data_IF_014715575572
#
_entry.id   IF_014715575572
#
_cell.length_a   1.000
_cell.length_b   1.000
_cell.length_c   1.000
_cell.angle_alpha   90.00
_cell.angle_beta   90.00
_cell.angle_gamma   90.00
#
_symmetry.space_group_name_H-M   'P 1'
#
loop_
_entity.id
_entity.type
_entity.pdbx_description
1 polymer ?
#
# COMPACT_ATOMS: atom_id res chain seq x y z
N UNK A 1 25.41 3.31 -57.76
CA UNK A 1 26.00 3.96 -56.38
C UNK A 1 24.22 4.63 -55.89
N UNK A 2 23.47 4.28 -55.23
CA UNK A 2 22.60 4.45 -54.97
C UNK A 2 21.68 3.57 -53.61
N UNK A 3 22.67 3.43 -53.13
CA UNK A 3 22.37 2.18 -51.78
C UNK A 3 22.34 3.15 -50.23
N UNK A 4 23.09 4.28 -50.01
CA UNK A 4 23.10 5.00 -49.05
C UNK A 4 22.28 5.53 -48.40
N UNK A 5 21.54 6.34 -49.62
CA UNK A 5 20.29 7.29 -49.34
C UNK A 5 19.17 6.32 -49.14
N UNK A 6 18.57 5.35 -49.22
CA UNK A 6 17.95 4.65 -48.80
C UNK A 6 17.80 4.29 -47.16
N UNK A 7 19.26 4.00 -46.49
CA UNK A 7 19.55 3.89 -45.21
C UNK A 7 19.12 5.08 -44.50
N UNK A 8 19.62 6.17 -45.08
CA UNK A 8 19.63 7.81 -44.12
C UNK A 8 18.15 7.86 -44.15
N UNK A 9 17.41 7.44 -45.45
CA UNK A 9 15.91 7.77 -45.35
C UNK A 9 14.81 7.20 -44.19
N UNK A 10 15.27 5.82 -44.40
CA UNK A 10 15.11 4.98 -42.96
C UNK A 10 15.03 5.41 -41.79
N UNK A 11 15.85 5.48 -41.58
CA UNK A 11 16.96 6.54 -39.99
C UNK A 11 16.26 7.68 -39.50
N UNK A 12 15.67 8.12 -40.83
CA UNK A 12 15.05 9.68 -40.20
C UNK A 12 13.52 8.98 -40.37
N UNK A 13 12.93 8.60 -40.61
CA UNK A 13 11.73 7.70 -40.15
C UNK A 13 11.24 7.54 -38.59
N UNK A 14 12.78 6.82 -38.30
CA UNK A 14 12.35 5.84 -36.71
C UNK A 14 12.73 7.09 -35.72
N UNK A 15 12.86 8.79 -35.99
CA UNK A 15 13.03 9.96 -34.73
C UNK A 15 11.63 10.59 -34.63
N UNK A 16 10.39 10.45 -35.59
CA UNK A 16 9.71 10.93 -35.21
C UNK A 16 8.14 10.48 -34.78
N UNK A 17 8.43 9.33 -33.28
CA UNK A 17 8.08 9.04 -32.62
C UNK A 17 8.33 10.04 -31.27
N UNK A 18 8.37 11.09 -31.13
CA UNK A 18 8.15 12.22 -30.69
C UNK A 18 6.91 11.80 -29.63
N UNK A 19 6.63 11.12 -28.80
CA UNK A 19 5.45 10.70 -27.78
C UNK A 19 4.77 12.07 -27.58
N UNK A 20 3.35 11.80 -28.78
CA UNK A 20 2.32 12.67 -27.79
C UNK A 20 1.78 12.36 -26.99
N UNK A 21 2.24 13.74 -25.74
CA UNK A 21 1.67 13.06 -24.97
C UNK A 21 0.02 12.99 -24.47
N UNK A 22 -0.44 12.12 -24.70
CA UNK A 22 -1.80 11.43 -25.27
C UNK A 22 -2.32 11.96 -23.31
N UNK A 23 -3.23 13.23 -23.66
CA UNK A 23 -3.72 13.85 -21.82
C UNK A 23 -4.50 12.29 -21.86
N UNK A 24 -4.69 12.46 -20.29
CA UNK A 24 -5.64 11.69 -19.73
C UNK A 24 -7.15 12.12 -20.17
N UNK A 25 -7.52 13.19 -19.79
CA UNK A 25 -8.67 13.59 -20.22
C UNK A 25 -8.90 15.26 -21.13
N UNK A 26 -9.48 15.73 -21.82
CA UNK A 26 -9.13 16.19 -22.88
C UNK A 26 -9.82 17.96 -21.85
N UNK A 27 -9.87 17.78 -21.29
CA UNK A 27 -10.21 19.24 -19.77
C UNK A 27 -9.91 19.23 -18.77
N UNK A 28 -8.27 18.55 -18.50
CA UNK A 28 -7.46 18.54 -17.51
C UNK A 28 -6.17 19.19 -17.62
N UNK A 29 -5.89 20.23 -19.26
CA UNK A 29 -4.97 20.36 -19.72
C UNK A 29 -4.33 21.66 -18.94
N UNK A 30 -4.63 22.80 -18.22
CA UNK A 30 -4.68 23.47 -17.30
C UNK A 30 -5.20 23.75 -16.27
N UNK A 31 -5.41 22.72 -15.25
CA UNK A 31 -5.34 22.09 -14.56
C UNK A 31 -4.43 21.63 -13.58
N UNK A 32 -4.19 22.12 -12.55
CA UNK A 32 -3.02 22.40 -11.53
C UNK A 32 -2.11 20.72 -11.36
N UNK A 33 -3.27 19.87 -11.00
CA UNK A 33 -3.47 18.71 -10.55
C UNK A 33 -3.30 17.56 -11.97
N UNK A 34 -3.22 18.21 -13.18
CA UNK A 34 -3.42 17.23 -14.44
C UNK A 34 -2.55 16.46 -14.70
N UNK A 35 -1.41 16.59 -14.01
CA UNK A 35 -0.39 15.06 -14.16
C UNK A 35 -0.55 14.07 -12.87
N UNK A 36 -1.15 14.23 -11.43
CA UNK A 36 -2.15 13.77 -10.39
C UNK A 36 -2.50 13.13 -11.40
N UNK A 37 -3.80 13.33 -11.32
CA UNK A 37 -5.31 13.42 -12.21
C UNK A 37 -4.61 12.11 -13.06
N UNK A 38 -3.49 12.45 -14.02
CA UNK A 38 -3.37 11.49 -15.43
C UNK A 38 -2.33 10.22 -14.64
N UNK A 39 -1.84 10.11 -13.18
CA UNK A 39 -1.45 8.92 -13.06
C UNK A 39 -2.32 8.41 -11.81
N UNK A 40 -3.45 8.84 -11.68
CA UNK A 40 -4.73 8.49 -10.98
C UNK A 40 -5.44 7.44 -12.07
N UNK A 41 -5.34 8.01 -13.25
CA UNK A 41 -6.40 7.46 -14.11
C UNK A 41 -5.80 6.02 -14.97
N UNK A 42 -4.11 6.11 -14.82
CA UNK A 42 -3.29 5.14 -15.40
C UNK A 42 -3.03 3.93 -14.63
N UNK A 43 -3.00 4.51 -13.36
CA UNK A 43 -3.57 3.48 -11.88
C UNK A 43 -5.06 2.73 -12.52
N UNK A 44 -5.68 3.16 -12.59
CA UNK A 44 -7.37 2.64 -12.66
C UNK A 44 -7.75 3.24 -11.50
N UNK A 45 -7.71 4.07 -10.64
CA UNK A 45 -8.04 4.62 -9.45
C UNK A 45 -9.21 5.36 -9.82
N UNK A 46 -9.00 6.07 -10.77
CA UNK A 46 -10.29 7.32 -11.11
C UNK A 46 -10.48 7.34 -12.68
N UNK A 47 -11.69 7.11 -12.88
CA UNK A 47 -12.42 7.35 -14.58
C UNK A 47 -13.04 9.21 -14.45
N UNK A 48 -12.87 8.96 -15.97
CA UNK A 48 -13.73 10.25 -16.54
C UNK A 48 -15.20 9.91 -16.47
N UNK A 49 -15.71 11.11 -16.81
CA UNK A 49 -17.52 11.14 -17.34
C UNK A 49 -17.18 10.73 -19.26
N UNK A 50 -18.15 10.62 -19.58
CA UNK A 50 -18.47 10.48 -20.81
C UNK A 50 -17.29 11.39 -22.02
N UNK A 51 -17.02 10.75 -22.86
CA UNK A 51 -16.45 11.66 -24.08
C UNK A 51 -14.77 12.05 -23.40
N UNK A 52 -13.98 11.11 -22.75
CA UNK A 52 -12.56 11.85 -22.13
C UNK A 52 -12.71 13.06 -21.28
N UNK A 53 -13.74 13.30 -20.50
CA UNK A 53 -14.10 14.49 -19.99
C UNK A 53 -14.06 14.46 -18.36
N UNK A 54 -13.04 14.92 -17.26
CA UNK A 54 -12.81 14.15 -16.30
C UNK A 54 -13.45 15.34 -15.37
N UNK A 55 -13.90 16.82 -15.64
CA UNK A 55 -14.80 17.47 -15.25
C UNK A 55 -14.19 17.99 -13.93
N UNK A 56 -12.92 18.71 -13.90
CA UNK A 56 -12.25 18.72 -12.75
C UNK A 56 -12.78 19.49 -11.82
N UNK A 57 -13.62 20.62 -12.49
CA UNK A 57 -14.56 21.78 -11.23
C UNK A 57 -15.63 21.12 -11.15
N UNK A 58 -16.10 20.07 -11.08
CA UNK A 58 -16.98 19.07 -10.91
C UNK A 58 -17.05 18.81 -9.66
N UNK A 59 -18.09 18.80 -8.65
CA UNK A 59 -18.40 19.08 -7.33
C UNK A 59 -18.38 17.12 -6.95
N UNK A 60 -17.64 16.61 -6.05
CA UNK A 60 -17.73 15.54 -5.57
C UNK A 60 -18.83 14.74 -4.52
N UNK A 61 -19.35 13.76 -5.08
CA UNK A 61 -20.18 12.97 -3.91
C UNK A 61 -19.91 12.36 -2.93
N UNK A 62 -20.36 11.58 -1.90
CA UNK A 62 -19.85 10.79 -0.95
C UNK A 62 -19.47 9.79 -1.74
N UNK A 63 -20.64 8.94 -1.92
CA UNK A 63 -20.18 7.58 -3.11
C UNK A 63 -19.12 8.19 -3.87
N UNK A 64 -18.74 8.70 -4.74
CA UNK A 64 -17.60 8.79 -5.70
C UNK A 64 -15.95 9.48 -4.57
N UNK A 65 -16.18 10.26 -3.79
CA UNK A 65 -14.88 10.07 -2.83
C UNK A 65 -14.67 8.72 -1.78
N UNK A 66 -15.52 8.61 -0.98
CA UNK A 66 -15.29 6.90 -0.28
C UNK A 66 -14.84 6.00 -1.28
N UNK A 67 -15.13 5.66 -2.72
CA UNK A 67 -15.09 4.29 -3.62
C UNK A 67 -13.31 5.62 -3.92
N UNK A 68 -13.57 6.41 -4.13
CA UNK A 68 -11.93 6.66 -4.73
C UNK A 68 -10.56 6.77 -3.32
N UNK A 69 -11.29 6.98 -2.32
CA UNK A 69 -9.89 6.46 -0.85
C UNK A 69 -10.52 5.46 -1.28
N UNK A 70 -11.12 4.29 -1.16
CA UNK A 70 -10.99 3.12 -1.33
C UNK A 70 -9.90 2.29 -2.12
N UNK A 71 -9.65 2.49 -3.11
CA UNK A 71 -9.66 2.19 -4.53
C UNK A 71 -7.86 2.89 -4.64
N UNK A 72 -8.36 4.07 -4.36
CA UNK A 72 -6.57 4.50 -3.99
C UNK A 72 -5.64 4.23 -2.87
N UNK A 73 -6.21 3.65 -1.33
CA UNK A 73 -5.34 3.12 -1.00
C UNK A 73 -5.28 1.44 -0.87
N UNK A 74 -6.18 0.76 -1.67
CA UNK A 74 -5.76 -0.26 -2.28
C UNK A 74 -6.72 -0.98 -0.39
N UNK A 75 -7.71 -0.88 -0.09
CA UNK A 75 -8.28 -1.04 1.07
C UNK A 75 -8.86 -2.03 1.01
N UNK A 76 -8.93 -3.34 1.83
CA UNK A 76 -9.41 -4.68 1.49
C UNK A 76 -10.20 -4.95 2.29
N UNK A 77 -11.49 -6.23 2.52
CA UNK A 77 -11.53 -7.06 4.21
C UNK A 77 -10.62 -8.21 4.28
N UNK A 78 -9.57 -7.92 3.72
CA UNK A 78 -8.99 -9.62 3.81
C UNK A 78 -8.09 -9.63 4.73
N UNK A 79 -8.01 -9.09 5.87
CA UNK A 79 -8.14 -8.75 7.76
C UNK A 79 -9.12 -9.40 8.27
N UNK A 80 -10.01 -9.33 7.95
CA UNK A 80 -11.30 -9.72 8.55
C UNK A 80 -12.08 -10.69 8.36
N UNK A 81 -12.20 -12.10 9.47
CA UNK A 81 -12.97 -13.02 8.65
C UNK A 81 -14.48 -13.04 9.49
N UNK A 82 -15.21 -12.82 8.39
CA UNK A 82 -16.37 -12.90 9.05
C UNK A 82 -17.45 -14.28 8.59
N UNK A 83 -18.18 -14.01 9.69
CA UNK A 83 -19.56 -15.24 9.69
C UNK A 83 -20.34 -15.43 8.73
N UNK A 84 -20.99 -14.23 8.44
CA UNK A 84 -21.17 -13.77 7.35
C UNK A 84 -21.00 -12.06 6.54
N UNK A 85 -21.26 -12.76 5.22
CA UNK A 85 -20.70 -11.33 4.55
C UNK A 85 -21.23 -10.10 5.15
N UNK A 86 -21.06 -8.87 5.23
CA UNK A 86 -21.29 -7.92 5.65
C UNK A 86 -21.85 -7.25 4.37
N UNK A 87 -22.70 -6.02 5.23
CA UNK A 87 -23.72 -5.17 3.93
C UNK A 87 -23.39 -4.03 4.55
N UNK A 88 -23.59 -3.32 3.78
CA UNK A 88 -23.78 -1.59 4.08
C UNK A 88 -24.99 -0.73 4.52
N UNK A 89 -26.02 -1.68 4.61
CA UNK A 89 -27.17 -1.38 5.64
C UNK A 89 -26.74 -1.59 6.93
N UNK A 90 -25.83 -2.30 7.05
CA UNK A 90 -25.33 -3.26 8.51
C UNK A 90 -25.08 -1.88 9.53
N UNK A 91 -24.63 -0.78 8.84
CA UNK A 91 -23.97 0.25 9.09
C UNK A 91 -23.98 1.34 8.88
N UNK A 92 -24.95 1.84 7.76
CA UNK A 92 -25.21 2.98 7.21
C UNK A 92 -26.75 2.95 6.64
N UNK A 93 -27.45 4.29 7.54
CA UNK A 93 -28.92 4.30 7.56
C UNK A 93 -29.23 4.36 5.92
N UNK A 94 -29.05 5.04 4.87
CA UNK A 94 -28.99 5.35 3.30
C UNK A 94 -28.31 4.63 2.46
N UNK A 95 -26.95 3.99 3.05
CA UNK A 95 -26.59 3.05 2.15
C UNK A 95 -26.90 1.83 1.65
N UNK A 96 -27.68 1.74 0.45
CA UNK A 96 -27.69 0.19 -0.08
C UNK A 96 -27.20 -0.46 -0.40
N UNK A 97 -27.63 -2.15 -0.03
CA UNK A 97 -26.30 -2.81 -0.71
C UNK A 97 -25.97 -3.07 -1.78
N UNK A 98 -26.69 -2.97 -2.75
CA UNK A 98 -26.15 -3.25 -4.05
C UNK A 98 -26.36 -2.18 -5.11
N UNK A 99 -25.27 -1.32 -4.42
CA UNK A 99 -24.64 -0.02 -5.96
C UNK A 99 -23.63 -0.08 -5.88
N UNK A 100 -23.18 0.40 -6.80
CA UNK A 100 -21.44 0.54 -7.10
C UNK A 100 -20.84 1.17 -5.96
N UNK A 101 -21.20 1.74 -5.68
CA UNK A 101 -20.07 1.81 -3.96
C UNK A 101 -20.27 1.05 -2.68
N UNK A 102 -21.28 0.47 -2.88
CA UNK A 102 -21.79 0.03 -1.54
C UNK A 102 -20.80 -0.98 -0.52
N UNK A 103 -19.79 -1.43 -1.71
CA UNK A 103 -18.61 -2.42 -1.16
C UNK A 103 -17.58 -1.57 -0.15
N UNK A 104 -17.35 -0.48 -1.20
CA UNK A 104 -16.62 0.51 -1.06
C UNK A 104 -16.76 0.97 0.80
N UNK A 105 -18.14 1.11 1.54
CA UNK A 105 -18.90 1.91 2.33
C UNK A 105 -18.46 0.82 3.41
N UNK A 106 -18.36 -0.32 3.05
CA UNK A 106 -17.96 -1.80 3.99
C UNK A 106 -16.60 -1.70 4.20
N UNK A 107 -15.76 -1.84 3.17
CA UNK A 107 -14.19 -1.65 3.41
C UNK A 107 -14.19 -0.55 4.19
N UNK A 108 -14.38 0.82 3.87
CA UNK A 108 -14.12 2.41 4.53
C UNK A 108 -14.43 2.15 5.99
N UNK A 109 -15.35 1.12 6.62
CA UNK A 109 -15.83 1.00 7.99
C UNK A 109 -15.16 0.20 8.40
N UNK A 110 -14.60 -1.24 8.15
CA UNK A 110 -13.69 -2.23 8.53
C UNK A 110 -12.20 -1.85 8.08
N UNK A 111 -11.65 -0.75 7.74
CA UNK A 111 -10.34 0.29 8.00
C UNK A 111 -10.32 1.24 8.61
N UNK A 112 -11.21 1.60 9.74
CA UNK A 112 -11.73 2.54 10.26
C UNK A 112 -11.70 4.12 9.85
N UNK A 113 -12.49 4.25 8.83
CA UNK A 113 -12.69 5.24 7.91
C UNK A 113 -14.46 5.83 9.12
N UNK A 114 -14.09 6.68 9.77
CA UNK A 114 -15.42 6.99 10.60
C UNK A 114 -16.31 7.74 9.63
N UNK A 115 -17.33 6.98 8.64
CA UNK A 115 -18.52 7.77 8.23
C UNK A 115 -19.87 7.66 9.28
N UNK A 116 -20.58 9.26 9.04
CA UNK A 116 -21.54 8.96 9.93
C UNK A 116 -22.50 7.95 9.44
N UNK A 117 -23.00 7.05 10.24
CA UNK A 117 -24.60 6.13 10.20
C UNK A 117 -25.56 6.59 9.17
N UNK A 118 -25.71 7.88 9.03
CA UNK A 118 -26.66 8.80 8.20
C UNK A 118 -26.49 9.53 7.44
N UNK A 119 -25.17 9.06 6.57
CA UNK A 119 -24.17 9.92 5.37
C UNK A 119 -25.78 9.24 4.30
N UNK A 120 -25.67 10.23 3.55
CA UNK A 120 -26.33 10.16 2.29
C UNK A 120 -25.27 10.21 1.10
N UNK A 121 -25.16 9.33 0.45
CA UNK A 121 -24.52 9.29 -1.15
C UNK A 121 -24.61 9.77 -2.39
N UNK A 122 -25.24 10.18 -2.40
CA UNK A 122 -25.51 11.50 -3.22
C UNK A 122 -25.62 13.05 -2.76
N UNK A 123 -24.78 12.95 -1.64
CA UNK A 123 -24.39 13.91 -1.15
C UNK A 123 -23.45 14.63 -1.36
N UNK A 124 -23.21 16.12 -1.91
CA UNK A 124 -21.95 16.99 -1.94
C UNK A 124 -20.71 16.64 -0.46
N UNK A 125 -19.95 15.79 -0.56
CA UNK A 125 -18.92 16.31 0.28
C UNK A 125 -18.14 17.36 0.32
N UNK A 126 -17.91 18.09 1.47
CA UNK A 126 -17.43 18.96 1.89
C UNK A 126 -15.78 18.64 1.90
N UNK A 127 -14.75 20.01 1.64
CA UNK A 127 -13.53 20.18 1.51
C UNK A 127 -12.93 19.51 3.30
N UNK A 128 -13.46 19.68 4.33
CA UNK A 128 -13.21 19.19 5.95
C UNK A 128 -13.52 18.13 5.68
N UNK A 129 -14.70 17.09 5.23
CA UNK A 129 -14.93 16.09 5.12
C UNK A 129 -14.07 15.00 4.31
N UNK A 130 -13.68 15.45 3.21
CA UNK A 130 -12.70 14.83 2.33
C UNK A 130 -11.77 14.67 2.92
N UNK A 131 -10.74 15.87 3.83
CA UNK A 131 -9.98 16.00 4.28
C UNK A 131 -9.93 14.75 5.97
N UNK A 132 -10.82 14.58 6.25
CA UNK A 132 -11.01 13.66 7.40
C UNK A 132 -11.06 12.21 6.99
N UNK A 133 -12.04 11.87 5.96
CA UNK A 133 -11.48 10.31 5.58
C UNK A 133 -10.54 9.86 4.64
N UNK A 134 -9.62 11.00 4.16
CA UNK A 134 -8.29 11.46 3.16
C UNK A 134 -7.47 10.63 4.24
N UNK A 135 -7.26 11.27 5.30
CA UNK A 135 -6.20 11.20 6.84
C UNK A 135 -6.77 9.93 7.30
N UNK A 136 -7.97 9.44 7.60
CA UNK A 136 -8.15 7.96 8.10
C UNK A 136 -7.67 7.27 7.37
N UNK A 137 -7.94 6.91 5.90
CA UNK A 137 -7.35 6.21 5.16
C UNK A 137 -5.66 6.17 4.96
N UNK A 138 -5.06 7.23 4.83
CA UNK A 138 -3.70 7.18 5.50
C UNK A 138 -2.88 6.53 6.47
N UNK A 139 -3.86 6.82 7.85
CA UNK A 139 -3.65 6.27 9.26
C UNK A 139 -3.76 4.82 9.26
N UNK A 140 -4.65 4.60 8.26
CA UNK A 140 -5.02 2.74 7.62
C UNK A 140 -4.27 2.00 7.61
N UNK A 141 -3.43 2.35 6.66
CA UNK A 141 -1.83 2.27 5.65
C UNK A 141 -0.84 1.26 7.13
N UNK A 142 -0.64 2.42 8.25
CA UNK A 142 0.50 2.52 9.33
C UNK A 142 0.66 3.94 10.28
N UNK A 143 1.29 3.71 11.09
CA UNK A 143 1.57 4.01 12.21
C UNK A 143 2.56 5.37 11.56
N UNK A 144 2.10 6.28 10.92
CA UNK A 144 2.83 7.71 10.56
C UNK A 144 3.72 8.82 11.73
N UNK A 145 4.78 9.03 11.61
CA UNK A 145 5.01 10.23 12.03
C UNK A 145 4.53 11.92 11.74
N UNK A 146 4.18 12.26 12.51
CA UNK A 146 3.92 13.64 12.08
C UNK A 146 4.25 15.02 12.87
N UNK A 147 4.50 15.95 12.14
CA UNK A 147 5.36 16.70 12.84
C UNK A 147 3.76 17.48 13.71
N UNK A 148 3.80 17.89 14.60
CA UNK A 148 2.85 18.86 15.38
C UNK A 148 3.02 20.35 15.59
N UNK A 149 3.21 20.49 13.74
CA UNK A 149 3.33 22.39 13.86
C UNK A 149 1.41 22.27 13.74
N UNK A 150 0.80 23.42 14.21
CA UNK A 150 -0.58 23.87 14.16
C UNK A 150 -0.13 25.15 13.16
N UNK A 151 -0.81 24.79 12.02
CA UNK A 151 -1.01 25.89 11.11
C UNK A 151 -2.37 26.99 11.14
N UNK A 152 -2.36 28.21 11.50
CA UNK A 152 -3.91 28.97 11.86
C UNK A 152 -4.01 29.61 10.11
N UNK A 153 -5.48 29.89 10.47
CA UNK A 153 -6.08 30.36 8.83
C UNK A 153 -7.39 31.07 9.56
N UNK A 154 -7.85 32.17 8.53
CA UNK A 154 -8.50 32.92 8.82
C UNK A 154 -10.15 32.43 9.20
N UNK A 155 -10.38 31.30 8.76
CA UNK A 155 -12.11 30.29 8.16
C UNK A 155 -11.80 29.41 9.45
N UNK A 156 -10.93 28.93 10.20
CA UNK A 156 -10.74 28.21 11.33
C UNK A 156 -11.92 27.49 12.05
N UNK A 157 -12.37 29.21 12.40
CA UNK A 157 -13.89 28.45 13.25
C UNK A 157 -14.74 28.04 12.66
N UNK A 158 -14.84 27.85 11.45
CA UNK A 158 -15.68 27.17 10.54
C UNK A 158 -15.69 25.71 10.83
N UNK A 159 -14.59 25.20 10.99
CA UNK A 159 -14.06 23.82 11.04
C UNK A 159 -15.12 23.12 11.97
N UNK A 160 -15.36 21.63 11.53
CA UNK A 160 -15.63 20.49 12.57
C UNK A 160 -14.47 20.51 13.33
N UNK A 161 -14.73 20.80 14.75
CA UNK A 161 -13.77 20.43 16.02
C UNK A 161 -13.04 18.55 15.84
N UNK A 162 -14.20 17.72 15.16
CA UNK A 162 -13.65 16.61 14.99
C UNK A 162 -12.33 16.59 13.62
N UNK A 163 -12.74 17.30 12.95
CA UNK A 163 -12.13 17.31 12.10
C UNK A 163 -11.02 18.10 11.68
N UNK A 164 -10.46 19.14 13.13
CA UNK A 164 -9.43 19.41 12.71
C UNK A 164 -7.91 19.11 12.59
N UNK A 165 -7.94 18.46 13.59
CA UNK A 165 -6.79 17.23 13.56
C UNK A 165 -6.17 16.72 12.19
N UNK A 166 -7.37 16.29 11.54
CA UNK A 166 -7.00 15.71 9.93
C UNK A 166 -6.24 16.62 9.08
N UNK A 167 -7.21 17.89 9.08
CA UNK A 167 -6.90 18.98 8.30
C UNK A 167 -5.27 19.49 8.75
N UNK A 168 -4.91 19.76 10.17
CA UNK A 168 -3.57 20.06 10.19
C UNK A 168 -2.39 19.39 9.70
N UNK A 169 -3.07 17.92 9.94
CA UNK A 169 -2.27 17.03 9.40
C UNK A 169 -1.72 16.75 8.08
N UNK A 170 -3.01 16.73 7.51
CA UNK A 170 -2.25 17.37 5.45
C UNK A 170 -2.14 18.46 5.41
N UNK A 171 -2.18 19.75 6.02
CA UNK A 171 -1.68 20.57 5.54
C UNK A 171 -0.08 20.57 6.33
N UNK A 172 0.39 20.66 7.30
CA UNK A 172 1.65 19.95 7.47
C UNK A 172 2.96 19.07 6.80
N UNK A 173 1.83 18.26 5.90
CA UNK A 173 2.61 17.17 5.10
C UNK A 173 2.30 17.52 3.55
N UNK A 174 1.71 19.00 3.59
CA UNK A 174 1.60 19.39 2.06
C UNK A 174 0.48 18.51 1.18
N UNK A 175 -0.32 17.52 1.86
CA UNK A 175 -1.30 16.96 1.18
C UNK A 175 -2.29 17.60 0.77
N UNK A 176 -2.67 18.75 1.52
CA UNK A 176 -3.87 19.59 1.45
C UNK A 176 -3.37 21.11 1.63
N UNK A 177 -4.25 21.91 0.50
CA UNK A 177 -3.44 23.21 0.24
C UNK A 177 -4.41 24.37 0.36
N UNK A 178 -4.32 25.48 0.83
CA UNK A 178 -5.18 26.73 0.93
C UNK A 178 -4.89 27.47 -0.28
N UNK A 179 -4.49 26.80 -1.43
CA UNK A 179 -4.69 27.41 -2.79
C UNK A 179 -3.54 28.94 -2.65
N UNK A 180 -2.80 29.01 -1.92
CA UNK A 180 -1.95 30.26 -1.60
C UNK A 180 -3.04 31.50 -0.92
N UNK A 181 -4.12 31.37 -0.55
CA UNK A 181 -4.64 31.91 0.76
C UNK A 181 -4.49 31.69 1.75
N UNK A 182 -4.99 32.45 3.02
CA UNK A 182 -4.74 32.57 3.99
C UNK A 182 -6.31 31.50 4.42
N UNK A 183 -6.83 30.96 3.79
CA UNK A 183 -7.85 30.16 3.84
C UNK A 183 -8.05 28.81 3.54
N UNK A 184 -8.74 27.85 4.26
CA UNK A 184 -9.05 26.34 4.16
C UNK A 184 -10.60 26.04 3.38
N UNK A 185 -11.38 27.10 3.27
CA UNK A 185 -12.59 26.61 3.29
C UNK A 185 -13.31 25.31 3.67
N UNK A 186 -13.74 25.31 4.88
CA UNK A 186 -13.91 23.41 4.75
C UNK A 186 -15.50 23.53 4.60
N UNK A 187 -16.20 24.13 4.43
CA UNK A 187 -17.88 24.39 4.00
C UNK A 187 -17.73 24.00 2.37
N UNK A 188 -16.99 24.50 2.27
CA UNK A 188 -16.89 24.71 0.15
C UNK A 188 -16.92 22.89 -0.31
N UNK A 189 -17.54 22.78 -1.34
CA UNK A 189 -17.79 21.51 -1.99
C UNK A 189 -16.16 20.98 -2.50
N UNK A 190 -15.81 20.14 -2.02
CA UNK A 190 -14.75 19.74 -2.56
C UNK A 190 -14.53 19.42 -4.19
N UNK A 191 -13.61 20.08 -4.98
CA UNK A 191 -14.15 19.44 -6.43
C UNK A 191 -13.14 18.23 -6.90
N UNK A 192 -13.26 17.52 -7.72
CA UNK A 192 -12.88 16.05 -8.30
C UNK A 192 -11.56 16.61 -8.53
N UNK A 193 -10.91 17.34 -9.31
CA UNK A 193 -9.37 17.91 -9.01
C UNK A 193 -8.74 18.44 -7.59
N UNK A 194 -9.60 19.36 -6.91
CA UNK A 194 -8.67 18.94 -5.61
C UNK A 194 -8.54 17.79 -4.67
N UNK A 195 -9.95 16.63 -4.83
CA UNK A 195 -10.14 15.24 -4.06
C UNK A 195 -8.59 14.43 -4.67
N UNK A 196 -8.35 14.56 -6.24
CA UNK A 196 -7.69 13.54 -6.94
C UNK A 196 -5.83 14.29 -6.50
N UNK A 197 -5.80 15.74 -6.39
CA UNK A 197 -4.50 16.12 -5.90
C UNK A 197 -4.22 15.37 -4.60
N UNK A 198 -5.44 15.72 -3.49
CA UNK A 198 -4.83 15.25 -1.94
C UNK A 198 -4.67 13.74 -1.92
N UNK A 199 -5.71 12.81 -2.80
CA UNK A 199 -5.65 11.35 -2.89
C UNK A 199 -4.12 10.90 -3.71
N UNK A 200 -3.93 11.79 -4.87
CA UNK A 200 -2.08 11.09 -4.86
C UNK A 200 -1.43 11.70 -3.85
N UNK A 201 -1.53 12.60 -3.67
CA UNK A 201 -0.12 13.11 -2.52
C UNK A 201 -0.40 11.96 -1.19
N UNK A 202 -1.50 11.65 -0.59
CA UNK A 202 -1.95 11.10 -0.18
C UNK A 202 -1.11 9.30 -0.40
N UNK A 203 -1.39 8.87 -1.31
CA UNK A 203 -1.01 7.98 -1.83
C UNK A 203 0.95 8.36 -1.64
N UNK A 204 1.09 9.11 -2.12
CA UNK A 204 2.59 9.23 -2.74
C UNK A 204 3.40 9.36 -1.21
N UNK A 205 2.53 10.17 -0.32
CA UNK A 205 3.20 9.88 1.17
C UNK A 205 2.63 8.73 1.72
N UNK A 206 2.19 7.78 1.81
CA UNK A 206 2.23 6.32 1.94
C UNK A 206 3.24 5.59 1.29
N UNK A 207 3.83 5.74 0.94
CA UNK A 207 4.80 4.61 -0.32
C UNK A 207 5.95 5.21 0.09
N UNK A 208 5.73 6.99 -0.09
CA UNK A 208 7.84 7.30 0.64
C UNK A 208 7.54 6.89 1.87
N UNK A 209 6.89 6.36 3.05
CA UNK A 209 6.54 6.49 4.27
C UNK A 209 6.99 5.29 4.91
N UNK A 210 6.41 3.93 3.76
CA UNK A 210 6.37 2.75 3.83
C UNK A 210 7.47 2.69 3.42
N UNK A 211 7.94 2.95 2.44
CA UNK A 211 9.37 2.91 2.12
C UNK A 211 10.26 2.97 2.54
N UNK A 212 10.64 4.06 3.53
CA UNK A 212 11.48 4.56 4.37
C UNK A 212 11.32 4.29 5.66
N UNK A 213 10.28 3.73 6.05
CA UNK A 213 10.50 3.04 7.81
C UNK A 213 10.98 1.34 7.13
N UNK A 214 10.96 0.73 6.14
CA UNK A 214 11.92 -0.03 6.19
C UNK A 214 13.30 0.94 6.35
N UNK A 215 14.16 -0.10 7.21
CA UNK A 215 15.87 0.05 7.64
C UNK A 215 16.11 -0.74 5.92
N UNK A 216 17.07 -0.46 5.76
CA UNK A 216 17.81 0.10 3.97
C UNK A 216 17.43 -1.28 3.42
N UNK A 217 16.95 -1.73 2.48
CA UNK A 217 16.61 -2.65 1.81
C UNK A 217 17.23 -3.87 2.32
N UNK A 218 15.95 -4.53 2.54
CA UNK A 218 15.61 -5.93 3.14
C UNK A 218 14.37 -6.71 1.49
N UNK A 219 14.91 -7.25 0.40
CA UNK A 219 13.91 -8.05 -0.62
C UNK A 219 12.54 -7.88 0.69
N UNK A 220 11.01 -8.51 0.08
CA UNK A 220 10.47 -8.90 0.90
C UNK A 220 10.73 -10.79 0.33
N UNK A 221 11.08 -11.31 1.42
CA UNK A 221 11.31 -12.73 2.17
C UNK A 221 12.31 -12.68 2.72
N UNK A 222 13.51 -11.98 2.90
CA UNK A 222 14.52 -11.91 3.67
C UNK A 222 14.53 -11.93 4.94
N UNK A 223 15.10 -12.71 6.24
CA UNK A 223 15.18 -12.21 7.52
C UNK A 223 15.61 -10.96 7.67
N UNK A 224 14.62 -10.35 8.95
CA UNK A 224 15.25 -9.23 9.44
C UNK A 224 16.61 -8.99 10.46
N UNK A 225 16.99 -11.07 10.67
CA UNK A 225 17.82 -11.26 11.76
C UNK A 225 19.35 -10.86 10.66
N UNK A 226 20.46 -10.54 10.82
CA UNK A 226 21.51 -10.89 10.64
C UNK A 226 22.67 -11.30 11.62
N UNK A 227 23.97 -12.17 11.20
CA UNK A 227 24.95 -12.67 12.05
C UNK A 227 24.49 -14.17 12.92
N UNK A 228 23.78 -14.81 12.12
CA UNK A 228 23.30 -15.93 12.87
C UNK A 228 24.36 -16.72 13.55
N UNK A 229 24.58 -16.91 14.61
CA UNK A 229 25.59 -17.84 15.56
C UNK A 229 25.09 -19.09 16.03
N UNK A 230 25.61 -20.25 15.90
CA UNK A 230 24.91 -21.14 16.67
C UNK A 230 26.23 -21.78 17.39
N UNK A 231 25.63 -21.80 18.89
CA UNK A 231 26.52 -22.46 19.89
C UNK A 231 26.15 -23.83 20.73
N UNK A 232 27.30 -24.38 20.62
CA UNK A 232 26.38 -25.99 21.47
C UNK A 232 27.46 -26.00 22.97
N UNK A 233 26.65 -26.17 24.00
CA UNK A 233 27.28 -26.57 25.22
C UNK A 233 26.59 -27.92 25.80
N UNK A 234 27.51 -28.90 26.16
CA UNK A 234 27.04 -29.97 26.65
C UNK A 234 26.34 -29.82 28.25
N UNK A 235 25.01 -30.51 28.21
CA UNK A 235 24.23 -30.67 29.31
C UNK A 235 24.26 -31.98 30.18
N UNK A 236 24.60 -33.65 28.83
CA UNK A 236 25.08 -34.38 29.55
C UNK A 236 25.31 -35.19 28.62
N UNK A 237 25.66 -36.73 29.13
CA UNK A 237 25.96 -37.66 27.87
C UNK A 237 25.16 -37.78 26.84
N UNK A 238 23.39 -37.66 26.75
CA UNK A 238 22.35 -37.97 25.47
C UNK A 238 22.00 -36.53 25.39
N UNK A 239 22.74 -35.22 25.93
CA UNK A 239 21.80 -34.30 25.40
C UNK A 239 22.23 -32.81 25.27
N UNK A 240 22.53 -32.14 24.19
CA UNK A 240 22.83 -30.57 23.73
C UNK A 240 22.37 -29.88 24.40
N UNK A 241 22.49 -28.56 24.60
CA UNK A 241 21.98 -27.39 24.89
C UNK A 241 22.38 -26.49 23.47
N UNK A 242 21.73 -26.13 22.63
CA UNK A 242 21.71 -25.29 21.39
C UNK A 242 21.28 -24.20 21.36
N UNK A 243 22.12 -22.76 21.56
CA UNK A 243 22.00 -22.15 21.86
C UNK A 243 22.13 -20.67 20.04
N UNK A 244 20.84 -20.24 19.68
CA UNK A 244 21.07 -19.30 18.29
C UNK A 244 20.57 -18.28 18.74
N UNK A 245 22.30 -16.86 18.41
CA UNK A 245 21.80 -15.82 18.58
C UNK A 245 22.15 -15.08 16.99
N UNK A 246 21.34 -14.21 17.15
CA UNK A 246 21.36 -13.16 15.65
C UNK A 246 21.56 -11.97 16.28
N UNK A 247 21.79 -10.41 15.67
CA UNK A 247 21.68 -9.27 15.50
C UNK A 247 20.14 -8.87 14.99
N UNK A 248 19.67 -8.07 15.56
CA UNK A 248 18.23 -7.86 15.00
C UNK A 248 17.88 -6.00 15.05
N UNK A 249 16.96 -5.55 13.64
CA UNK A 249 17.27 -3.93 13.98
C UNK A 249 16.97 -2.89 15.09
N UNK A 250 16.18 -3.44 15.93
CA UNK A 250 15.64 -2.88 16.92
C UNK A 250 15.30 -3.86 18.36
N UNK A 251 15.03 -3.75 19.94
CA UNK A 251 14.78 -4.56 20.87
C UNK A 251 13.39 -4.90 20.43
N UNK A 252 12.52 -4.99 19.57
CA UNK A 252 10.93 -5.01 19.30
C UNK A 252 10.58 -6.44 18.69
N UNK A 253 12.19 -6.99 18.02
CA UNK A 253 12.14 -8.07 17.18
C UNK A 253 12.49 -9.15 18.13
N UNK A 254 12.15 -10.59 18.10
CA UNK A 254 12.54 -11.54 18.91
C UNK A 254 13.30 -12.54 17.78
N UNK A 255 13.93 -13.89 18.67
CA UNK A 255 14.22 -15.13 17.35
C UNK A 255 13.23 -15.96 18.27
N UNK A 256 13.02 -17.18 17.16
CA UNK A 256 12.29 -18.30 17.79
C UNK A 256 12.76 -19.78 16.74
N UNK A 257 12.57 -21.27 17.42
CA UNK A 257 12.83 -21.82 16.54
C UNK A 257 11.72 -22.40 16.13
N UNK A 258 11.50 -22.20 14.77
CA UNK A 258 10.36 -22.93 13.95
C UNK A 258 10.38 -24.50 13.46
N UNK A 259 11.69 -24.90 13.25
CA UNK A 259 11.95 -26.44 13.18
C UNK A 259 13.26 -27.23 13.31
N UNK A 260 13.21 -28.21 13.48
CA UNK A 260 14.90 -29.00 13.53
C UNK A 260 14.49 -30.06 12.67
N UNK A 261 15.36 -30.19 11.84
CA UNK A 261 15.20 -31.46 10.78
C UNK A 261 16.47 -32.47 11.40
N UNK A 262 16.11 -33.30 11.54
CA UNK A 262 17.30 -34.78 11.43
C UNK A 262 17.80 -35.32 9.85
N UNK A 263 18.56 -35.23 9.22
CA UNK A 263 19.27 -35.26 8.42
C UNK A 263 19.58 -36.70 8.21
N UNK A 264 19.83 -37.62 7.02
CA UNK A 264 20.45 -38.98 7.28
C UNK A 264 22.41 -38.65 7.56
N UNK A 265 22.58 -37.58 7.58
CA UNK A 265 24.40 -37.40 7.90
C UNK A 265 24.61 -37.18 9.22
N UNK A 266 23.73 -37.60 9.99
CA UNK A 266 23.59 -37.12 11.60
C UNK A 266 23.51 -35.89 12.01
N UNK A 267 23.03 -34.65 10.97
CA UNK A 267 22.45 -33.23 11.61
C UNK A 267 21.67 -32.49 11.76
N UNK A 268 21.78 -32.14 12.94
CA UNK A 268 20.06 -31.55 13.61
C UNK A 268 20.34 -30.11 13.04
N UNK A 269 19.34 -29.87 11.57
CA UNK A 269 19.86 -28.61 10.95
C UNK A 269 18.21 -27.79 12.08
N UNK A 270 18.91 -26.69 12.39
CA UNK A 270 18.34 -25.91 12.82
C UNK A 270 17.89 -24.60 12.56
N UNK A 271 15.96 -24.36 12.26
CA UNK A 271 15.45 -23.75 11.57
C UNK A 271 15.27 -22.64 12.57
N UNK A 272 15.04 -21.09 12.24
CA UNK A 272 15.09 -19.73 13.18
C UNK A 272 14.07 -18.84 12.33
N UNK A 273 12.95 -18.42 12.83
CA UNK A 273 12.52 -17.57 11.84
C UNK A 273 12.62 -15.64 13.02
N UNK A 274 11.89 -14.88 12.64
CA UNK A 274 11.87 -13.57 13.41
C UNK A 274 10.61 -13.74 14.29
N UNK A 275 10.76 -13.45 15.22
CA UNK A 275 9.30 -12.81 15.88
C UNK A 275 9.19 -11.53 15.83
N UNK A 276 7.97 -11.24 14.64
CA UNK A 276 7.53 -9.93 14.72
C UNK A 276 7.47 -8.71 15.95
N UNK A 277 7.85 -7.57 15.95
CA UNK A 277 7.75 -5.98 17.33
C UNK A 277 6.13 -6.43 17.30
N UNK A 278 5.53 -6.15 18.29
CA UNK A 278 4.68 -5.69 18.63
C UNK A 278 3.86 -4.25 17.69
N UNK A 279 3.05 -3.88 16.90
CA UNK A 279 2.92 -3.27 16.18
C UNK A 279 2.53 -1.46 16.99
N UNK A 280 1.92 -2.10 18.08
CA UNK A 280 1.51 -0.89 19.29
C UNK A 280 2.64 -0.44 20.05
N UNK A 281 3.59 -0.95 19.82
CA UNK A 281 4.64 -0.38 20.85
C UNK A 281 6.27 0.71 20.23
N UNK A 282 6.50 1.31 20.66
CA UNK A 282 7.62 2.24 19.92
C UNK A 282 8.62 1.70 20.26
N UNK A 283 9.68 1.49 19.58
CA UNK A 283 11.30 0.27 20.17
C UNK A 283 12.35 1.56 19.62
N UNK A 284 13.35 1.61 20.72
CA UNK A 284 14.29 2.27 19.79
C UNK A 284 15.00 1.57 18.95
N UNK A 285 15.39 2.94 17.96
CA UNK A 285 16.30 2.39 16.72
C UNK A 285 17.98 2.08 17.27
N UNK A 286 17.88 0.68 18.00
CA UNK A 286 19.16 0.37 18.25
C UNK A 286 19.29 -1.25 18.05
N UNK A 287 20.24 -1.48 16.94
CA UNK A 287 21.14 -3.01 16.75
C UNK A 287 20.61 -3.87 18.08
N UNK A 288 20.05 -5.00 18.04
CA UNK A 288 19.92 -5.55 19.28
C UNK A 288 20.23 -7.04 19.50
N UNK A 289 21.21 -7.50 19.96
CA UNK A 289 20.95 -9.14 20.61
C UNK A 289 20.22 -10.01 20.82
N UNK A 290 19.55 -10.58 19.68
CA UNK A 290 18.32 -11.55 19.99
C UNK A 290 18.93 -13.49 20.36
N UNK A 291 18.17 -13.90 20.92
CA UNK A 291 18.99 -15.07 21.35
C UNK A 291 17.54 -16.67 21.21
N UNK A 292 17.66 -17.84 21.09
CA UNK A 292 16.84 -18.53 21.67
C UNK A 292 17.38 -19.58 21.67
N UNK A 293 17.14 -20.93 22.50
CA UNK A 293 17.81 -21.84 23.07
C UNK A 293 16.32 -23.22 22.52
N UNK A 294 17.37 -24.44 22.49
CA UNK A 294 16.79 -25.46 22.34
C UNK A 294 17.52 -26.70 22.78
N UNK A 295 16.98 -27.79 22.42
CA UNK A 295 17.68 -29.04 23.39
C UNK A 295 18.00 -30.35 22.12
N UNK A 296 19.04 -31.01 21.72
CA UNK A 296 19.22 -32.01 20.92
C UNK A 296 19.86 -32.95 21.06
N UNK A 297 19.48 -34.36 21.23
CA UNK A 297 20.18 -35.69 21.34
C UNK A 297 21.77 -35.50 21.11
N UNK A 298 23.01 -36.12 21.40
CA UNK A 298 24.56 -35.77 21.58
C UNK A 298 24.98 -36.63 20.84
N UNK A 299 23.83 -37.52 19.70
CA UNK A 299 24.26 -38.07 18.78
C UNK A 299 24.12 -37.52 17.23
N UNK A 300 23.34 -36.27 17.49
CA UNK A 300 23.55 -34.95 16.60
C UNK A 300 24.08 -33.94 16.69
N UNK A 301 24.75 -33.47 15.15
CA UNK A 301 25.61 -32.52 15.11
C UNK A 301 24.71 -31.05 14.61
N UNK A 302 24.32 -29.94 15.83
CA UNK A 302 23.69 -28.97 15.38
C UNK A 302 23.84 -27.95 14.48
N UNK A 303 23.69 -27.69 13.39
CA UNK A 303 24.13 -26.58 12.26
C UNK A 303 22.92 -25.50 12.03
N UNK A 304 23.50 -24.37 11.25
CA UNK A 304 22.63 -23.65 10.30
C UNK A 304 22.03 -23.80 9.27
N UNK A 305 20.89 -23.89 8.55
CA UNK A 305 20.42 -23.62 7.11
C UNK A 305 22.05 -23.35 6.39
N UNK A 306 22.22 -23.62 5.27
CA UNK A 306 23.20 -23.12 4.24
C UNK A 306 22.33 -22.23 3.63
N UNK A 307 23.19 -20.71 4.08
CA UNK A 307 22.76 -19.97 2.83
C UNK A 307 22.64 -20.34 1.35
N UNK A 308 21.64 -19.78 0.91
CA UNK A 308 21.43 -20.00 -1.13
C UNK A 308 22.64 -19.33 -1.82
N UNK A 309 23.89 -19.36 -2.19
CA UNK A 309 24.71 -18.67 -2.66
C UNK A 309 24.31 -17.77 -3.55
N UNK A 310 24.63 -16.48 -3.64
CA UNK A 310 23.97 -15.57 -4.25
C UNK A 310 24.23 -15.74 -5.93
N UNK A 311 23.90 -16.45 -6.50
CA UNK A 311 24.08 -16.98 -7.96
C UNK A 311 23.42 -15.36 -8.82
N UNK A 312 24.29 -14.44 -9.41
CA UNK A 312 23.53 -13.83 -10.36
C UNK A 312 22.86 -14.35 -11.40
N UNK A 313 22.20 -15.43 -11.52
CA UNK A 313 21.61 -15.69 -12.48
C UNK A 313 20.69 -15.76 -12.53
N UNK A 314 20.21 -14.77 -13.43
CA UNK A 314 18.85 -14.75 -14.55
C UNK A 314 18.53 -15.54 -14.43
N UNK A 315 17.01 -15.90 -13.52
CA UNK A 315 15.67 -15.99 -13.22
C UNK A 315 15.44 -17.08 -14.43
N UNK A 316 15.24 -18.46 -14.90
CA UNK A 316 14.76 -18.61 -16.41
C UNK A 316 13.09 -18.48 -16.42
N UNK A 317 12.95 -17.85 -16.85
CA UNK A 317 11.11 -17.45 -17.41
C UNK A 317 10.52 -18.36 -17.05
N UNK A 318 9.25 -18.58 -16.01
CA UNK A 318 8.41 -19.40 -15.80
C UNK A 318 7.07 -19.80 -17.46
N UNK A 319 7.14 -21.19 -17.90
CA UNK A 319 6.90 -21.74 -18.90
C UNK A 319 5.86 -21.28 -18.99
N UNK A 320 5.08 -20.36 -19.96
CA UNK A 320 3.59 -19.58 -20.35
C UNK A 320 2.41 -21.12 -20.40
N UNK A 321 1.71 -21.46 -20.00
CA UNK A 321 0.55 -22.27 -20.31
C UNK A 321 -0.07 -21.77 -21.05
N UNK A 322 -0.53 -22.87 -22.17
CA UNK A 322 -0.96 -22.17 -22.99
C UNK A 322 -2.87 -21.73 -23.22
N UNK A 323 -2.82 -21.18 -23.62
CA UNK A 323 -4.29 -20.62 -23.77
C UNK A 323 -5.14 -21.88 -24.46
N UNK A 324 -6.17 -21.77 -24.00
CA UNK A 324 -7.20 -22.50 -24.64
C UNK A 324 -8.02 -22.24 -25.98
N UNK A 325 -7.58 -23.34 -26.93
CA UNK A 325 -7.85 -22.90 -28.39
C UNK A 325 -9.47 -22.62 -28.34
N UNK A 326 -10.14 -21.67 -28.85
CA UNK A 326 -11.55 -21.58 -28.96
C UNK A 326 -11.37 -22.13 -31.17
N UNK A 327 -11.80 -23.18 -31.01
CA UNK A 327 -12.20 -24.15 -32.39
C UNK A 327 -14.26 -23.44 -32.48
N UNK A 328 -14.49 -22.98 -33.90
CA UNK A 328 -15.83 -22.65 -34.32
C UNK A 328 -15.92 -23.94 -34.63
N UNK A 329 -17.54 -24.10 -34.88
CA UNK A 329 -18.05 -25.40 -34.54
C UNK A 329 -19.48 -25.13 -34.63
N UNK A 330 -20.08 -24.48 -35.75
CA UNK A 330 -21.32 -24.52 -36.25
C UNK A 330 -22.30 -25.78 -36.84
N UNK A 331 -22.86 -26.27 -36.04
CA UNK A 331 -24.08 -27.19 -36.99
C UNK A 331 -24.71 -27.78 -36.18
N UNK A 332 -25.95 -26.88 -36.41
CA UNK A 332 -27.25 -27.64 -36.80
C UNK A 332 -27.92 -29.25 -36.27
N UNK A 333 -29.78 -28.89 -36.02
CA UNK A 333 -30.73 -30.28 -35.65
C UNK A 333 -30.35 -31.21 -34.06
N UNK A 334 -31.51 -30.95 -33.33
CA UNK A 334 -32.81 -31.36 -33.76
C UNK A 334 -34.05 -30.74 -32.55
#
# INVERSE_FOLDING_TARGET
>A
MKKPVLIVLLAAALILIVGQTAWAFSDTKQDPNADKIKALKEAGIISGEQQDLFNPTGKLTYSAGISMIVRGFELSLAHVQFIKAPEASDYYTNVKNDMWYSNAFVIAHHNGIEIPKDVKPEQIMTREEYAHYLFNAITSRGDFAFIEIYQTFDDESKVNEAYMNSIQKLLTTDIADMKGTNTFRPKDAITRSESAGWLYDGIEFVKKHTDTDSVPDQPAGASPLFDLQLSVKEVNADINEVTVKAQAPHPGYGIRISSIFFDEKGQAVIMVEPVQPDPNKMYPQVITEVQTVTYVSSKFKPVLPEEPAHTNDEAPAAPSLPAPSATSGMSIMN
#
